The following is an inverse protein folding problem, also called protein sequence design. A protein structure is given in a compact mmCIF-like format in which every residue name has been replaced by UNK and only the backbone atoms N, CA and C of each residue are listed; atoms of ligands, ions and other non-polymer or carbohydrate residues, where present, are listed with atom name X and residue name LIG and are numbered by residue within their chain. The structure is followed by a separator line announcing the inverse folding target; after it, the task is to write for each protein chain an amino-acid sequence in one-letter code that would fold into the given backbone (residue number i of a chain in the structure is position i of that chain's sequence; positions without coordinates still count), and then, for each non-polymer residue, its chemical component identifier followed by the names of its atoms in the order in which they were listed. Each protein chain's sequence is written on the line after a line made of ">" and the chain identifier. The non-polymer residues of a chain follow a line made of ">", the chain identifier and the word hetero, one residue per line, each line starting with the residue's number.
data_IF_669475062712
#
_entry.id   IF_669475062712
#
_cell.length_a   1.000
_cell.length_b   1.000
_cell.length_c   1.000
_cell.angle_alpha   90.00
_cell.angle_beta   90.00
_cell.angle_gamma   90.00
#
_symmetry.space_group_name_H-M   'P 1'
#
loop_
_entity.id
_entity.type
_entity.pdbx_description
1 polymer ?
#
# COMPACT_ATOMS: atom_id res chain seq x y z
N UNK A 1 44.86 -13.36 35.86
CA UNK A 1 44.40 -12.57 34.37
C UNK A 1 43.90 -13.23 33.75
N UNK A 2 42.40 -13.10 34.39
CA UNK A 2 41.25 -13.70 33.79
C UNK A 2 39.79 -12.84 33.98
N UNK A 3 40.15 -11.48 34.36
CA UNK A 3 39.04 -10.75 33.96
C UNK A 3 38.90 -9.28 33.00
N UNK A 4 39.55 -9.46 32.07
CA UNK A 4 40.03 -8.86 31.02
C UNK A 4 38.91 -8.96 29.35
N UNK A 5 38.41 -10.11 29.53
CA UNK A 5 38.12 -10.42 28.52
C UNK A 5 35.97 -10.66 28.26
N UNK A 6 35.73 -9.94 29.34
CA UNK A 6 34.31 -9.76 29.36
C UNK A 6 34.08 -8.48 29.20
N UNK A 7 34.45 -7.29 28.62
CA UNK A 7 34.01 -5.92 28.11
C UNK A 7 34.20 -6.01 26.34
N UNK A 8 34.39 -7.14 25.23
CA UNK A 8 34.48 -6.86 24.61
C UNK A 8 33.82 -7.02 23.64
N UNK A 9 32.82 -7.94 23.96
CA UNK A 9 31.71 -9.07 23.76
C UNK A 9 30.23 -8.21 23.73
N UNK A 10 29.66 -6.93 24.21
CA UNK A 10 28.74 -6.29 23.94
C UNK A 10 29.00 -4.93 23.02
N UNK A 11 29.47 -5.14 21.99
CA UNK A 11 29.30 -3.83 20.80
C UNK A 11 28.93 -4.13 19.70
N UNK A 12 28.89 -5.18 19.39
CA UNK A 12 27.68 -5.67 18.04
C UNK A 12 26.48 -4.70 17.98
N UNK A 13 26.14 -3.54 18.82
CA UNK A 13 24.93 -3.08 18.52
C UNK A 13 24.50 -3.17 16.52
N UNK A 14 23.68 -3.86 17.08
CA UNK A 14 23.10 -4.16 15.17
C UNK A 14 22.49 -2.49 15.12
N UNK A 15 23.26 -2.07 13.91
CA UNK A 15 22.94 -1.17 12.79
C UNK A 15 21.71 -1.42 12.24
N UNK A 16 20.78 -0.83 13.02
CA UNK A 16 19.37 -1.22 12.37
C UNK A 16 20.09 0.15 11.66
N UNK A 17 19.62 0.45 10.07
CA UNK A 17 20.09 1.85 9.59
C UNK A 17 18.74 2.50 10.08
N UNK A 18 18.78 3.68 10.68
CA UNK A 18 17.25 4.52 10.86
C UNK A 18 17.29 4.87 9.77
N UNK A 19 15.70 4.33 9.55
CA UNK A 19 15.23 5.03 7.69
C UNK A 19 15.01 6.86 7.94
N UNK A 20 15.52 7.34 7.47
CA UNK A 20 15.98 8.97 7.74
C UNK A 20 14.76 9.73 7.50
N UNK A 21 13.61 9.19 6.72
CA UNK A 21 12.05 8.89 6.81
C UNK A 21 10.88 8.61 7.24
N UNK A 22 9.96 8.77 7.75
CA UNK A 22 8.41 7.80 8.03
C UNK A 22 7.20 8.37 7.27
N UNK A 23 6.99 7.65 6.22
CA UNK A 23 5.55 8.03 5.31
C UNK A 23 4.62 7.14 5.86
N UNK A 24 3.32 8.49 6.27
CA UNK A 24 2.69 8.06 7.04
C UNK A 24 1.20 7.89 6.23
N UNK A 25 0.35 7.13 6.05
CA UNK A 25 -0.66 7.27 5.27
C UNK A 25 -1.91 8.04 6.11
N UNK A 26 -2.35 9.26 5.52
CA UNK A 26 -3.65 9.91 6.30
C UNK A 26 -4.88 9.24 6.36
N UNK A 27 -5.45 8.63 7.84
CA UNK A 27 -6.82 8.05 7.78
C UNK A 27 -6.99 6.66 8.33
N UNK A 28 -5.90 6.32 7.87
CA UNK A 28 -5.85 4.72 8.04
C UNK A 28 -5.01 4.19 9.32
N UNK A 29 -4.44 5.15 9.90
CA UNK A 29 -3.13 5.05 10.47
C UNK A 29 -1.70 3.84 10.59
N UNK A 30 -2.07 3.98 9.15
CA UNK A 30 -0.03 2.87 8.95
C UNK A 30 0.96 3.76 7.82
N UNK A 31 1.69 3.17 7.64
CA UNK A 31 3.36 3.85 7.40
C UNK A 31 3.09 3.07 6.08
N UNK A 32 3.57 3.87 5.01
CA UNK A 32 4.11 3.26 3.66
C UNK A 32 6.18 2.83 3.96
N UNK A 33 5.75 1.37 3.63
CA UNK A 33 7.26 1.32 3.83
C UNK A 33 7.90 0.80 2.49
N UNK A 34 9.29 0.77 2.46
CA UNK A 34 10.32 0.71 1.00
C UNK A 34 9.44 -0.75 0.36
N UNK A 35 9.37 -0.64 -0.54
CA UNK A 35 8.85 -1.80 -1.73
C UNK A 35 7.37 -1.97 -1.31
N UNK A 36 6.07 -1.10 -0.74
CA UNK A 36 4.75 -1.25 -0.86
C UNK A 36 4.35 -1.04 -2.09
N UNK A 37 3.15 -2.06 -2.31
CA UNK A 37 2.24 -1.36 -3.46
C UNK A 37 0.58 -1.91 -2.61
N UNK A 38 0.44 -0.68 -3.51
CA UNK A 38 -1.19 -0.33 -3.05
C UNK A 38 -2.09 -0.25 -4.29
N UNK A 39 -3.23 -0.92 -4.36
CA UNK A 39 -3.89 -1.36 -5.09
C UNK A 39 -5.15 -0.85 -5.19
N UNK A 40 -5.63 -0.51 -6.37
CA UNK A 40 -7.36 0.24 -6.16
C UNK A 40 -7.93 -0.33 -7.51
N UNK A 41 -8.91 -0.24 -7.45
CA UNK A 41 -10.58 -1.00 -8.35
C UNK A 41 -11.19 0.57 -8.73
N UNK A 42 -10.62 1.85 -8.28
CA UNK A 42 -11.57 3.01 -8.27
C UNK A 42 -10.42 3.75 -8.58
N UNK A 43 -10.97 4.23 -9.66
CA UNK A 43 -10.75 6.07 -10.20
C UNK A 43 -10.52 7.00 -9.10
N UNK A 44 -9.96 7.87 -9.17
CA UNK A 44 -9.72 9.26 -8.02
C UNK A 44 -10.82 10.31 -9.22
N UNK A 45 -11.74 11.21 -8.65
CA UNK A 45 -12.24 12.03 -9.11
C UNK A 45 -12.34 12.96 -8.29
N UNK A 46 -12.54 13.95 -8.38
CA UNK A 46 -13.02 15.27 -7.49
C UNK A 46 -14.52 15.54 -6.80
N UNK A 47 -15.15 14.08 -7.13
CA UNK A 47 -16.98 13.68 -6.78
C UNK A 47 -16.62 13.43 -5.72
N UNK A 48 -15.09 12.38 -5.89
CA UNK A 48 -15.17 11.10 -4.41
C UNK A 48 -13.88 11.52 -4.73
N UNK A 49 -12.91 12.12 -3.70
CA UNK A 49 -12.18 12.44 -3.39
C UNK A 49 -11.27 11.31 -2.07
N UNK A 50 -11.96 10.51 -1.89
CA UNK A 50 -11.53 9.11 -0.99
C UNK A 50 -10.88 8.33 -2.18
N UNK A 51 -11.81 8.03 -2.88
CA UNK A 51 -11.25 7.08 -3.61
C UNK A 51 -10.00 7.05 -4.69
N UNK A 52 -9.55 6.16 -5.08
CA UNK A 52 -8.38 6.15 -6.29
C UNK A 52 -7.09 6.87 -5.14
N UNK A 53 -7.01 6.91 -4.49
CA UNK A 53 -6.07 8.05 -3.89
C UNK A 53 -5.52 7.41 -2.23
N UNK A 54 -3.82 7.32 -2.90
CA UNK A 54 -3.21 7.65 -1.65
C UNK A 54 -2.68 8.58 -0.49
N UNK A 55 -3.64 9.12 0.15
CA UNK A 55 -3.21 10.09 1.39
C UNK A 55 -1.56 9.90 1.90
N UNK A 56 -0.64 11.01 1.95
CA UNK A 56 0.45 10.69 2.76
C UNK A 56 1.01 11.72 3.43
N UNK A 57 1.97 11.70 4.55
CA UNK A 57 2.86 12.76 5.39
C UNK A 57 3.79 11.85 5.09
N UNK A 58 4.88 12.76 5.28
CA UNK A 58 6.73 12.70 5.31
C UNK A 58 7.28 13.62 6.63
N UNK A 59 7.80 12.58 7.57
CA UNK A 59 8.22 12.95 8.87
C UNK A 59 9.91 13.17 8.50
N UNK A 60 10.32 13.34 8.64
CA UNK A 60 11.40 13.86 8.89
C UNK A 60 12.43 12.97 10.12
N UNK A 61 13.20 12.05 10.22
CA UNK A 61 13.16 11.15 11.70
C UNK A 61 14.56 12.26 11.64
N UNK A 62 15.46 12.51 10.94
CA UNK A 62 17.20 12.92 11.73
C UNK A 62 17.19 14.60 11.93
N UNK A 63 17.98 14.59 12.63
CA UNK A 63 18.65 15.50 13.64
C UNK A 63 19.10 17.04 12.48
N UNK A 64 18.66 17.26 11.61
CA UNK A 64 18.87 18.56 10.78
C UNK A 64 17.36 18.76 9.47
N UNK A 65 17.77 19.65 8.91
CA UNK A 65 16.42 19.62 7.82
C UNK A 65 16.94 18.69 6.52
N UNK A 66 16.35 18.08 5.62
CA UNK A 66 16.13 17.16 4.63
C UNK A 66 15.38 18.09 3.29
N UNK A 67 16.02 18.23 2.57
CA UNK A 67 15.17 18.43 1.32
C UNK A 67 14.73 17.28 0.51
N UNK A 68 13.66 17.08 0.14
CA UNK A 68 12.76 15.79 -0.38
C UNK A 68 12.13 16.39 -1.54
N UNK A 69 11.90 15.42 -2.88
CA UNK A 69 11.12 15.26 -4.16
C UNK A 69 10.75 14.13 -4.18
N UNK A 70 9.85 13.59 -4.83
CA UNK A 70 9.15 12.57 -5.38
C UNK A 70 9.47 12.15 -7.04
N UNK A 71 10.53 10.98 -6.93
CA UNK A 71 10.62 10.72 -8.12
C UNK A 71 9.81 10.18 -8.97
N UNK A 72 9.33 10.42 -10.06
CA UNK A 72 8.58 9.05 -10.67
C UNK A 72 9.43 7.95 -11.89
N UNK A 73 9.40 6.99 -11.23
CA UNK A 73 10.37 5.96 -11.90
C UNK A 73 9.95 4.98 -13.07
N UNK A 74 8.78 4.72 -13.06
CA UNK A 74 7.81 4.30 -13.76
C UNK A 74 6.02 4.78 -14.16
N UNK A 75 5.83 4.41 -15.25
CA UNK A 75 4.61 4.18 -15.81
C UNK A 75 4.02 3.28 -16.56
N UNK A 76 3.19 2.51 -16.39
CA UNK A 76 2.85 1.17 -17.72
C UNK A 76 1.32 1.57 -17.64
N UNK A 77 1.09 1.44 -18.65
CA UNK A 77 -0.29 1.28 -19.51
C UNK A 77 -0.93 3.03 -19.36
N UNK A 78 -0.40 3.99 -19.40
CA UNK A 78 -1.14 5.44 -18.98
C UNK A 78 0.11 6.28 -19.40
N UNK A 79 0.23 7.64 -19.72
CA UNK A 79 0.62 8.53 -20.13
C UNK A 79 1.23 9.70 -19.02
N UNK A 80 0.91 9.88 -18.03
CA UNK A 80 1.53 10.17 -16.88
C UNK A 80 0.21 11.56 -16.75
N UNK A 81 -0.83 11.38 -17.32
CA UNK A 81 -2.07 12.51 -17.49
C UNK A 81 -3.01 11.88 -16.39
N UNK A 82 -4.33 12.78 -15.86
CA UNK A 82 -5.29 12.76 -15.16
C UNK A 82 -4.93 12.07 -14.48
N UNK A 83 -3.81 12.46 -13.37
CA UNK A 83 -3.32 12.14 -12.53
C UNK A 83 -3.40 13.28 -11.38
N UNK A 84 -3.12 13.30 -9.97
CA UNK A 84 -2.92 14.19 -8.60
C UNK A 84 -1.43 13.78 -7.86
N UNK A 85 -0.85 14.32 -8.58
CA UNK A 85 0.51 14.57 -7.14
C UNK A 85 0.66 15.48 -6.47
N UNK A 86 0.06 15.62 -4.95
CA UNK A 86 0.61 16.68 -4.13
C UNK A 86 1.08 16.55 -3.37
N UNK A 87 2.66 17.10 -3.35
CA UNK A 87 3.22 17.27 -2.10
C UNK A 87 3.84 18.52 -2.50
N UNK A 88 3.84 19.71 -1.32
CA UNK A 88 3.65 20.73 -1.09
C UNK A 88 3.32 21.94 -2.25
N UNK A 89 2.96 21.10 -3.37
CA UNK A 89 2.09 21.88 -4.46
C UNK A 89 1.13 20.80 -5.38
N UNK A 90 0.32 20.63 -5.95
CA UNK A 90 -1.09 19.75 -6.46
C UNK A 90 -0.39 19.88 -7.90
N UNK A 91 -0.15 19.01 -8.76
CA UNK A 91 0.11 18.95 -10.48
C UNK A 91 -0.91 17.52 -10.87
N UNK A 92 -0.91 18.10 -11.77
CA UNK A 92 -2.55 16.87 -12.62
C UNK A 92 -2.29 16.00 -13.84
N UNK A 93 -0.67 16.37 -13.72
CA UNK A 93 0.34 15.32 -14.80
C UNK A 93 1.79 15.13 -13.98
N UNK A 94 2.23 13.89 -14.45
CA UNK A 94 3.56 13.46 -14.31
C UNK A 94 4.57 13.21 -15.19
N UNK A 95 5.90 12.90 -15.58
CA UNK A 95 6.66 12.48 -16.67
C UNK A 95 7.65 11.28 -15.62
N UNK A 96 7.64 10.20 -16.54
CA UNK A 96 8.83 9.24 -15.59
C UNK A 96 10.32 10.08 -15.94
N UNK A 97 10.94 9.72 -15.08
CA UNK A 97 12.55 10.93 -14.85
C UNK A 97 12.18 12.19 -13.83
N UNK A 98 10.84 12.56 -14.04
CA UNK A 98 10.94 13.72 -13.29
C UNK A 98 10.76 13.93 -11.70
N UNK A 99 10.66 15.02 -11.07
CA UNK A 99 11.08 15.43 -9.75
C UNK A 99 9.64 16.35 -9.30
N UNK A 100 9.28 15.90 -8.37
CA UNK A 100 8.03 16.54 -7.63
C UNK A 100 7.81 16.90 -5.77
N UNK A 101 7.71 17.97 -5.87
CA UNK A 101 7.75 19.40 -6.80
C UNK A 101 9.24 19.52 -7.48
N UNK A 102 8.59 20.52 -8.60
CA UNK A 102 10.12 20.85 -9.03
C UNK A 102 10.75 22.10 -8.36
N UNK A 103 10.52 22.02 -7.17
CA UNK A 103 11.27 22.55 -5.93
C UNK A 103 11.99 21.59 -4.69
N UNK A 104 13.00 22.03 -4.00
CA UNK A 104 13.30 21.45 -2.74
C UNK A 104 12.22 21.72 -1.66
N UNK A 105 11.54 20.55 -1.51
CA UNK A 105 10.86 20.57 -0.65
C UNK A 105 11.49 20.13 1.15
N UNK A 106 11.33 21.70 1.68
CA UNK A 106 12.42 21.29 3.15
C UNK A 106 11.69 20.93 3.98
N UNK A 107 12.00 19.65 4.98
CA UNK A 107 11.27 19.45 5.71
C UNK A 107 12.08 19.47 7.56
N UNK A 108 11.61 19.94 8.18
CA UNK A 108 12.38 20.41 9.23
C UNK A 108 13.04 19.36 10.05
N UNK A 109 14.12 19.39 10.72
CA UNK A 109 14.22 18.63 11.54
C UNK A 109 13.52 18.13 12.30
N UNK A 110 12.38 16.59 12.34
CA UNK A 110 12.01 16.23 13.42
C UNK A 110 10.50 16.51 13.08
N UNK A 111 10.19 17.16 12.04
CA UNK A 111 8.36 17.69 11.69
C UNK A 111 8.15 16.93 10.54
N UNK A 112 6.87 16.81 10.16
CA UNK A 112 5.84 16.18 8.90
C UNK A 112 5.85 17.11 8.26
N UNK A 113 5.99 16.80 7.11
CA UNK A 113 5.00 17.73 5.89
C UNK A 113 3.55 18.09 6.07
N UNK A 114 3.39 19.07 5.66
CA UNK A 114 2.02 19.48 5.52
C UNK A 114 0.91 18.21 5.21
N UNK A 115 -0.35 18.56 5.92
CA UNK A 115 -1.64 17.47 5.64
C UNK A 115 -2.05 17.91 3.99
N UNK A 116 -2.58 16.67 3.50
CA UNK A 116 -3.48 16.75 1.91
C UNK A 116 -2.11 16.31 1.07
N UNK A 117 -1.17 16.21 1.10
CA UNK A 117 -0.29 15.37 0.47
C UNK A 117 -0.82 14.41 -0.35
N UNK A 118 -0.35 13.81 -1.35
CA UNK A 118 -1.21 12.47 -1.83
C UNK A 118 -0.86 12.04 -2.94
N UNK A 119 -0.86 11.00 -3.86
CA UNK A 119 -1.22 10.78 -5.26
C UNK A 119 -2.08 10.25 -5.01
N UNK A 120 -3.08 10.55 -6.75
CA UNK A 120 -4.28 10.40 -7.00
C UNK A 120 -4.21 9.66 -8.50
N UNK A 121 -4.68 8.63 -9.16
CA UNK A 121 -4.76 8.06 -10.49
C UNK A 121 -6.53 8.45 -10.99
N UNK A 122 -6.74 9.21 -11.81
CA UNK A 122 -8.14 9.37 -12.61
C UNK A 122 -7.55 8.36 -13.88
N UNK A 123 -6.50 8.07 -14.17
CA UNK A 123 -6.45 7.61 -15.32
C UNK A 123 -6.68 5.61 -15.73
N UNK A 124 -7.73 5.77 -16.39
CA UNK A 124 -8.25 4.29 -16.81
C UNK A 124 -7.54 3.58 -17.38
N UNK A 125 -6.31 3.72 -18.09
CA UNK A 125 -5.24 3.47 -18.52
C UNK A 125 -5.63 3.34 -20.52
N UNK A 126 -4.33 2.86 -20.85
CA UNK A 126 -4.94 3.07 -22.62
C UNK A 126 -5.50 2.16 -22.94
N UNK A 127 -5.21 0.55 -22.51
CA UNK A 127 -5.94 -0.38 -22.41
C UNK A 127 -6.51 -0.56 -21.54
N UNK A 128 -7.79 -0.44 -21.34
CA UNK A 128 -8.92 -0.27 -20.10
C UNK A 128 -8.64 -1.81 -19.49
N UNK A 129 -8.57 -2.55 -19.90
CA UNK A 129 -8.89 -3.90 -19.17
C UNK A 129 -7.08 -4.49 -18.50
N UNK A 130 -6.92 -3.81 -18.62
CA UNK A 130 -4.92 -3.89 -18.05
C UNK A 130 -4.59 -3.38 -16.84
N UNK A 131 -3.89 -3.44 -16.42
CA UNK A 131 -3.51 -2.46 -15.14
C UNK A 131 -2.94 -1.47 -15.57
N UNK A 132 -3.02 -0.60 -14.51
CA UNK A 132 -2.43 0.91 -14.85
C UNK A 132 -1.45 0.74 -13.41
N UNK A 133 -0.19 1.04 -13.83
CA UNK A 133 1.10 0.88 -12.74
C UNK A 133 1.77 2.15 -12.40
N UNK A 134 1.88 2.62 -11.65
CA UNK A 134 3.23 4.31 -11.03
C UNK A 134 3.81 2.95 -9.96
N UNK A 135 5.49 3.77 -10.24
CA UNK A 135 6.53 3.46 -9.37
C UNK A 135 6.96 4.86 -9.06
N UNK A 136 6.54 5.36 -7.81
CA UNK A 136 7.39 6.08 -6.96
C UNK A 136 8.17 6.56 -6.43
N UNK A 137 9.03 7.79 -5.82
CA UNK A 137 10.21 7.06 -4.93
C UNK A 137 10.56 8.90 -4.50
N UNK A 138 10.16 8.75 -3.03
CA UNK A 138 10.83 9.50 -2.35
C UNK A 138 12.73 9.85 -2.28
N UNK A 139 13.29 10.83 -2.87
CA UNK A 139 14.34 10.68 -3.21
C UNK A 139 14.87 12.49 -1.94
N UNK A 140 15.80 12.04 -1.32
CA UNK A 140 16.71 12.76 -0.74
C UNK A 140 17.57 14.21 -1.68
N UNK A 141 17.04 15.50 -1.54
CA UNK A 141 18.41 16.47 -2.89
C UNK A 141 19.21 16.94 -1.94
N UNK A 142 19.83 17.34 -2.49
CA UNK A 142 20.75 18.40 -1.42
C UNK A 142 20.28 19.83 -2.33
N UNK A 143 21.22 20.79 -1.51
CA UNK A 143 20.89 22.64 -2.09
C UNK A 143 20.60 22.66 -3.17
N UNK A 144 21.49 22.46 -4.26
CA UNK A 144 21.60 22.26 -5.83
C UNK A 144 20.48 21.34 -6.63
N UNK A 145 19.51 20.59 -6.15
CA UNK A 145 18.85 20.36 -6.49
C UNK A 145 19.06 19.23 -7.36
N UNK A 146 20.52 18.37 -6.33
CA UNK A 146 20.82 17.07 -7.05
C UNK A 146 20.25 16.14 -6.04
N UNK A 147 20.06 14.86 -6.75
CA UNK A 147 19.51 13.37 -5.79
C UNK A 147 20.72 13.35 -4.85
N UNK A 148 20.66 12.84 -4.04
CA UNK A 148 21.94 12.24 -3.66
C UNK A 148 21.30 11.19 -2.76
N UNK A 149 20.41 10.48 -2.54
CA UNK A 149 19.92 9.50 -2.10
C UNK A 149 18.34 8.97 -2.16
N UNK A 150 17.55 7.50 -2.43
CA UNK A 150 16.51 6.99 -2.65
C UNK A 150 16.54 6.85 -0.94
N UNK A 151 15.28 6.95 -0.60
CA UNK A 151 14.49 7.40 0.51
C UNK A 151 13.57 5.86 0.99
N UNK A 152 12.54 5.98 -0.04
CA UNK A 152 11.68 5.02 -0.32
C UNK A 152 10.81 5.08 -1.50
N UNK A 153 10.62 3.65 -1.85
CA UNK A 153 9.64 3.44 -3.61
C UNK A 153 8.15 2.87 -2.48
N UNK A 154 8.07 2.85 -3.17
CA UNK A 154 6.50 1.91 -3.38
C UNK A 154 5.59 2.51 -4.55
N UNK A 155 4.88 1.37 -5.00
CA UNK A 155 3.78 1.51 -6.11
C UNK A 155 2.56 1.66 -6.20
N UNK A 156 1.46 2.60 -7.10
CA UNK A 156 0.82 2.21 -6.98
C UNK A 156 -0.09 1.31 -8.60
N UNK A 157 -0.91 0.92 -8.25
CA UNK A 157 -1.24 0.16 -9.23
C UNK A 157 -3.07 0.58 -9.11
N UNK A 158 -3.94 0.38 -9.99
CA UNK A 158 -5.07 0.61 -10.72
C UNK A 158 -5.78 -0.55 -11.55
N UNK A 159 -5.92 -1.21 -10.64
CA UNK A 159 -6.64 -2.49 -11.19
C UNK A 159 -8.18 -2.63 -11.76
N UNK A 160 -8.98 -2.12 -12.90
CA UNK A 160 -10.12 -2.02 -13.46
C UNK A 160 -10.99 -3.75 -12.99
N UNK A 161 -9.96 -4.57 -12.55
CA UNK A 161 -10.48 -6.15 -12.84
C UNK A 161 -10.04 -6.39 -11.56
N UNK A 162 -9.77 -6.22 -10.53
CA UNK A 162 -9.37 -6.49 -9.38
C UNK A 162 -10.11 -7.41 -8.65
N UNK A 163 -10.65 -8.07 -9.06
CA UNK A 163 -10.96 -9.26 -8.74
C UNK A 163 -9.84 -10.51 -8.92
N UNK A 164 -8.85 -10.24 -9.29
CA UNK A 164 -8.09 -11.50 -9.61
C UNK A 164 -6.76 -11.18 -8.82
N UNK A 165 -5.89 -9.76 -8.42
CA UNK A 165 -5.05 -9.50 -7.41
C UNK A 165 -4.98 -9.63 -6.20
N UNK A 166 -6.40 -9.74 -5.77
CA UNK A 166 -6.24 -10.09 -4.23
C UNK A 166 -6.33 -11.64 -4.26
N UNK A 167 -6.26 -12.21 -5.29
CA UNK A 167 -6.08 -13.85 -5.32
C UNK A 167 -4.85 -14.20 -5.20
N UNK A 168 -3.62 -13.51 -5.60
CA UNK A 168 -2.22 -14.03 -4.86
C UNK A 168 -1.71 -13.03 -3.75
N UNK A 169 -2.65 -12.66 -3.29
CA UNK A 169 -2.02 -11.98 -1.61
C UNK A 169 -2.87 -13.00 -0.88
N UNK A 170 -3.63 -13.97 -1.19
CA UNK A 170 -4.40 -15.11 -0.42
C UNK A 170 -3.18 -16.15 -0.74
N UNK A 171 -3.03 -16.16 -2.13
CA UNK A 171 -1.85 -17.22 -2.12
C UNK A 171 -0.65 -17.46 -1.74
N UNK A 172 -0.25 -16.31 -2.11
CA UNK A 172 0.95 -16.05 -0.78
C UNK A 172 1.31 -16.80 0.43
N UNK A 173 -0.36 -16.28 1.70
CA UNK A 173 -0.18 -16.74 3.22
C UNK A 173 -1.00 -18.12 2.49
N UNK A 174 -0.82 -19.22 1.36
CA UNK A 174 -1.89 -20.29 1.69
C UNK A 174 -3.23 -20.38 1.56
N UNK A 175 -3.64 -19.35 0.67
CA UNK A 175 -5.31 -19.62 0.72
C UNK A 175 -5.93 -19.18 -0.55
N UNK A 176 -6.61 -20.10 -1.21
CA UNK A 176 -6.86 -20.30 -2.46
C UNK A 176 -9.05 -19.97 -2.38
N UNK A 177 -9.49 -19.11 -3.02
CA UNK A 177 -10.85 -19.35 -3.24
C UNK A 177 -11.01 -19.88 -4.83
N UNK A 178 -12.06 -21.00 -4.69
CA UNK A 178 -12.84 -20.77 -6.30
C UNK A 178 -13.27 -19.72 -6.77
N UNK A 179 -14.03 -18.78 -6.02
CA UNK A 179 -14.43 -17.57 -7.03
C UNK A 179 -14.45 -16.76 -5.92
N UNK A 180 -14.30 -15.33 -6.40
CA UNK A 180 -14.67 -14.27 -5.38
C UNK A 180 -16.38 -13.85 -5.54
N UNK A 181 -17.25 -14.50 -6.51
CA UNK A 181 -18.57 -14.51 -6.85
C UNK A 181 -19.49 -15.40 -5.94
N UNK A 182 -20.07 -14.84 -4.56
CA UNK A 182 -20.54 -16.07 -4.20
C UNK A 182 -22.33 -16.06 -4.24
N UNK A 183 -22.46 -17.19 -4.14
CA UNK A 183 -23.85 -17.65 -4.31
C UNK A 183 -24.52 -18.00 -2.95
N UNK A 184 -24.03 -19.14 -2.83
CA UNK A 184 -24.70 -19.82 -1.00
C UNK A 184 -23.63 -20.39 -0.37
N UNK A 185 -22.31 -20.41 -1.12
CA UNK A 185 -21.41 -20.77 -0.16
C UNK A 185 -19.96 -20.04 -0.64
N UNK A 186 -18.47 -20.17 0.17
CA UNK A 186 -17.37 -19.64 0.06
C UNK A 186 -16.45 -20.96 -0.41
N UNK A 187 -15.93 -21.47 -1.18
CA UNK A 187 -15.54 -22.45 -1.30
C UNK A 187 -13.84 -22.43 -1.35
N UNK A 188 -12.64 -22.65 -0.23
CA UNK A 188 -11.54 -22.16 -0.01
C UNK A 188 -10.75 -23.30 -0.04
N UNK A 189 -9.70 -23.53 -0.68
CA UNK A 189 -8.72 -24.50 -0.45
C UNK A 189 -7.34 -23.97 -0.10
N UNK A 190 -6.96 -24.13 1.68
CA UNK A 190 -6.10 -23.54 2.53
C UNK A 190 -4.81 -24.74 2.45
N UNK A 191 -3.48 -24.58 2.34
CA UNK A 191 -2.24 -25.21 2.70
C UNK A 191 -1.61 -24.76 4.44
N UNK A 192 -2.59 -23.89 5.07
CA UNK A 192 -1.96 -23.35 6.40
C UNK A 192 -3.61 -23.18 6.78
N UNK A 193 -3.60 -23.05 8.37
CA UNK A 193 -4.65 -23.14 9.39
C UNK A 193 -4.53 -21.29 9.10
N UNK A 194 -6.04 -21.28 9.13
CA UNK A 194 -6.57 -19.66 9.29
C UNK A 194 -7.82 -19.06 9.79
N UNK A 195 -7.86 -17.83 10.37
CA UNK A 195 -9.52 -17.43 10.73
C UNK A 195 -9.62 -16.47 9.50
N UNK A 196 -11.00 -16.98 9.17
CA UNK A 196 -11.60 -16.27 8.23
C UNK A 196 -12.66 -14.88 8.69
N UNK A 197 -12.94 -13.39 8.39
CA UNK A 197 -13.43 -12.98 9.16
C UNK A 197 -14.14 -12.09 7.79
N UNK A 198 -15.54 -12.10 8.10
CA UNK A 198 -16.59 -11.16 6.58
C UNK A 198 -17.15 -10.29 7.16
N UNK A 199 -16.74 -9.12 5.97
CA UNK A 199 -17.16 -7.63 6.76
C UNK A 199 -18.25 -7.38 5.71
N UNK A 200 -19.10 -6.27 6.00
CA UNK A 200 -19.93 -5.31 5.15
C UNK A 200 -19.17 -4.04 4.67
N UNK A 201 -19.66 -3.53 4.21
CA UNK A 201 -18.58 -2.31 3.35
C UNK A 201 -18.57 -1.22 4.79
N UNK A 202 -19.47 -1.12 5.94
CA UNK A 202 -19.05 -0.10 6.83
C UNK A 202 -18.50 -0.69 7.69
N UNK A 203 -17.30 -1.74 7.70
CA UNK A 203 -16.39 -2.43 8.39
C UNK A 203 -17.02 -3.08 10.01
N UNK A 204 -18.47 -3.42 9.86
CA UNK A 204 -18.99 -4.60 10.78
C UNK A 204 -18.93 -6.04 10.28
N UNK A 205 -18.00 -6.62 11.32
CA UNK A 205 -17.62 -8.28 11.03
C UNK A 205 -19.21 -8.85 11.12
N UNK A 206 -19.63 -9.35 10.13
CA UNK A 206 -20.86 -10.57 9.86
C UNK A 206 -20.80 -11.18 10.89
N UNK A 207 -19.22 -12.58 10.36
CA UNK A 207 -19.15 -13.53 10.78
C UNK A 207 -18.11 -13.92 10.68
N UNK A 208 -17.44 -15.14 11.47
CA UNK A 208 -15.70 -15.49 11.84
C UNK A 208 -16.33 -16.32 11.24
N UNK A 209 -14.73 -17.44 10.85
CA UNK A 209 -15.10 -18.55 10.55
C UNK A 209 -13.36 -19.04 10.50
N UNK A 210 -13.13 -20.54 11.29
CA UNK A 210 -12.20 -21.14 11.22
C UNK A 210 -12.13 -21.78 10.17
N UNK A 211 -10.57 -21.52 9.34
CA UNK A 211 -10.25 -22.02 8.07
C UNK A 211 -9.14 -23.56 8.46
N UNK A 212 -9.45 -24.84 7.80
CA UNK A 212 -8.86 -25.85 8.45
C UNK A 212 -7.95 -25.97 6.83
N UNK A 213 -6.63 -26.58 6.73
CA UNK A 213 -6.08 -27.11 5.88
C UNK A 213 -7.02 -28.31 4.82
N UNK A 214 -6.82 -27.99 3.46
CA UNK A 214 -7.39 -28.54 2.86
C UNK A 214 -8.62 -28.07 2.13
N UNK A 215 -9.72 -28.36 1.34
CA UNK A 215 -10.56 -27.67 0.88
C UNK A 215 -12.39 -27.85 1.79
N UNK A 216 -12.68 -26.94 1.80
CA UNK A 216 -13.76 -26.84 3.11
C UNK A 216 -14.87 -25.36 2.11
N UNK A 217 -16.01 -25.54 2.35
CA UNK A 217 -17.19 -24.64 2.14
C UNK A 217 -17.50 -24.16 2.88
N UNK A 218 -17.69 -22.70 2.75
CA UNK A 218 -18.06 -21.60 4.56
C UNK A 218 -19.53 -21.42 3.72
N UNK A 219 -20.66 -21.46 4.48
CA UNK A 219 -21.73 -21.66 4.19
C UNK A 219 -22.30 -19.47 4.13
N UNK A 220 -23.04 -18.79 3.22
CA UNK A 220 -22.75 -17.98 3.09
C UNK A 220 -24.24 -16.98 2.53
N UNK A 221 -25.44 -18.18 2.43
CA UNK A 221 -27.05 -17.60 1.93
C UNK A 221 -27.02 -16.77 3.11
N UNK A 222 -26.96 -16.46 3.96
CA UNK A 222 -27.50 -15.15 5.07
C UNK A 222 -27.03 -13.84 4.68
N UNK A 223 -26.56 -13.68 3.57
CA UNK A 223 -25.44 -12.98 2.85
C UNK A 223 -26.94 -12.07 2.16
N UNK A 224 -26.88 -10.68 1.86
CA UNK A 224 -27.97 -10.36 1.12
C UNK A 224 -27.10 -9.89 -0.08
N UNK A 225 -27.55 -9.73 -1.67
CA UNK A 225 -27.14 -9.11 -2.70
C UNK A 225 -25.97 -8.35 -2.53
N UNK A 226 -25.02 -7.70 -2.91
CA UNK A 226 -23.90 -6.87 -2.67
C UNK A 226 -22.47 -7.33 -2.48
N UNK A 227 -21.58 -5.80 -2.03
CA UNK A 227 -20.12 -6.15 -1.99
C UNK A 227 -19.52 -6.45 -0.51
N UNK A 228 -18.81 -7.40 0.00
CA UNK A 228 -18.13 -7.73 1.09
C UNK A 228 -16.89 -7.88 0.93
N UNK A 229 -15.91 -7.67 2.33
CA UNK A 229 -14.73 -7.82 2.42
C UNK A 229 -14.35 -9.14 3.04
N UNK A 230 -13.29 -10.21 2.60
CA UNK A 230 -13.15 -11.26 3.73
C UNK A 230 -11.46 -10.86 3.75
N UNK A 231 -11.14 -11.01 4.87
CA UNK A 231 -10.18 -10.97 5.75
C UNK A 231 -9.65 -12.36 6.12
N UNK A 232 -8.55 -12.61 5.78
CA UNK A 232 -7.99 -14.19 6.20
C UNK A 232 -6.58 -13.52 6.76
N UNK A 233 -6.68 -14.42 8.61
CA UNK A 233 -5.49 -14.33 9.24
C UNK A 233 -4.96 -15.78 9.27
N UNK A 234 -3.60 -16.51 8.81
CA UNK A 234 -2.95 -17.38 9.18
C UNK A 234 -2.70 -17.30 11.13
N UNK A 235 -2.16 -19.00 11.74
CA UNK A 235 -1.63 -19.10 12.73
C UNK A 235 -0.67 -18.07 12.84
N UNK A 236 0.53 -17.89 11.40
CA UNK A 236 1.61 -17.15 11.66
C UNK A 236 1.53 -15.69 11.73
N UNK A 237 0.24 -15.37 11.77
CA UNK A 237 0.13 -14.25 12.09
C UNK A 237 0.19 -13.17 10.25
N UNK A 238 0.51 -13.87 9.44
CA UNK A 238 0.40 -13.34 7.81
C UNK A 238 -1.52 -13.11 7.40
N UNK A 239 -1.44 -11.97 6.83
CA UNK A 239 -2.86 -11.63 6.73
C UNK A 239 -3.14 -11.17 5.09
N UNK A 240 -4.39 -11.33 4.49
CA UNK A 240 -4.83 -10.88 3.33
C UNK A 240 -6.45 -10.88 3.41
N UNK A 241 -6.86 -9.68 2.32
CA UNK A 241 -8.10 -9.53 2.37
C UNK A 241 -8.40 -9.82 0.96
N UNK A 242 -9.39 -10.11 0.73
CA UNK A 242 -9.94 -10.40 -0.65
C UNK A 242 -11.97 -9.89 -0.69
N UNK A 243 -12.08 -8.97 -2.03
CA UNK A 243 -13.16 -8.54 -2.36
C UNK A 243 -14.36 -9.83 -2.68
N UNK A 244 -15.56 -10.19 -1.93
CA UNK A 244 -16.79 -10.54 -2.42
C UNK A 244 -17.56 -10.01 -2.42
N UNK A 245 -18.16 -10.97 -3.90
CA UNK A 245 -19.82 -10.33 -4.43
C UNK A 245 -20.74 -11.24 -4.50
N UNK A 246 -22.15 -10.47 -3.36
CA UNK A 246 -23.06 -11.98 -3.54
C UNK A 246 -24.17 -11.21 -4.34
N UNK A 247 -24.73 -12.15 -5.40
CA UNK A 247 -26.06 -12.24 -6.61
C UNK A 247 -26.87 -13.05 -5.80
#
# INVERSE_FOLDING_TARGET
>A
MKKIILLLALAIGSFAQAQEITVNTQGNGGTINNGDTFTYTTLWSTQAESLGKIPFTVTNNTAAPINVQVRIDQIENADGSNVQMCFGVCLATIEVGEFYPGFNYTIEANETSQAGDHFANGNAGVNTTAEVKYRLTFVKMNEDGTPISDLLTFNYIYSPTAGVGDVKGLQNIGINLSNTVVKNQIDITATTAATMELFNLNGQVLKTVSVKEGSQSIEASFLSTGVYVAKFTTTSGKSSTIKLVKN
#
